data_IF_517653784062
#
_entry.id   IF_517653784062
#
_cell.length_a   1.000
_cell.length_b   1.000
_cell.length_c   1.000
_cell.angle_alpha   90.00
_cell.angle_beta   90.00
_cell.angle_gamma   90.00
#
_symmetry.space_group_name_H-M   'P 1'
#
loop_
_entity.id
_entity.type
_entity.pdbx_description
1 polymer ?
#
# COMPACT_ATOMS: atom_id res chain seq x y z
N UNK A 1 8.47 2.96 -1.17
CA UNK A 1 9.97 1.69 -1.02
C UNK A 1 10.30 1.84 0.48
N UNK A 2 10.81 2.90 1.41
CA UNK A 2 11.57 2.99 2.52
C UNK A 2 10.13 2.00 3.45
N UNK A 3 9.42 2.07 3.56
CA UNK A 3 7.74 1.74 4.23
C UNK A 3 8.33 0.24 4.25
N UNK A 4 8.19 -0.34 2.55
CA UNK A 4 8.31 -1.70 2.58
C UNK A 4 9.12 -2.28 3.21
N UNK A 5 10.33 -1.56 2.95
CA UNK A 5 11.85 -1.99 3.61
C UNK A 5 12.02 -2.30 4.89
N UNK A 6 11.23 -1.28 5.60
CA UNK A 6 11.56 -1.11 7.09
C UNK A 6 10.55 -2.49 7.63
N UNK A 7 8.91 -3.00 6.88
CA UNK A 7 8.45 -3.57 7.48
C UNK A 7 8.59 -4.79 6.88
N UNK A 8 9.66 -5.40 5.67
CA UNK A 8 10.14 -6.50 5.12
C UNK A 8 11.42 -6.89 6.39
N UNK A 9 12.46 -5.92 6.88
CA UNK A 9 13.34 -6.17 7.44
C UNK A 9 12.61 -6.65 9.34
N UNK A 10 11.44 -5.97 9.16
CA UNK A 10 10.88 -6.44 10.45
C UNK A 10 10.44 -7.53 10.72
N UNK A 11 9.86 -8.45 9.20
CA UNK A 11 9.10 -9.63 8.96
C UNK A 11 10.66 -10.49 9.10
N UNK A 12 11.69 -10.58 8.35
CA UNK A 12 12.50 -11.53 8.25
C UNK A 12 13.58 -11.66 9.53
N UNK A 13 12.97 -10.44 10.58
CA UNK A 13 13.69 -11.15 11.93
C UNK A 13 12.94 -11.32 12.47
N UNK A 14 11.79 -11.98 12.37
CA UNK A 14 10.49 -12.62 13.17
C UNK A 14 10.22 -14.00 12.36
N UNK A 15 10.91 -14.37 11.30
CA UNK A 15 10.89 -15.53 10.40
C UNK A 15 12.34 -16.55 10.80
N UNK A 16 12.02 -17.75 11.15
CA UNK A 16 13.31 -18.87 11.02
C UNK A 16 14.17 -18.08 9.85
N UNK A 17 15.50 -18.23 10.67
CA UNK A 17 16.53 -18.40 9.39
C UNK A 17 16.96 -19.37 8.64
N UNK A 18 16.83 -19.23 7.56
CA UNK A 18 16.89 -20.03 6.55
C UNK A 18 18.27 -20.23 6.21
N UNK A 19 18.95 -21.51 6.82
CA UNK A 19 20.49 -21.44 6.80
C UNK A 19 21.14 -22.33 5.31
N UNK A 20 20.17 -22.06 4.39
CA UNK A 20 20.89 -22.64 2.91
C UNK A 20 20.99 -21.27 2.31
N UNK A 21 22.11 -20.76 1.93
CA UNK A 21 22.36 -18.93 1.09
C UNK A 21 21.56 -19.35 -0.19
N UNK A 22 21.05 -20.92 -0.32
CA UNK A 22 20.57 -20.71 -1.83
C UNK A 22 19.42 -20.76 -1.74
N UNK A 23 18.55 -19.54 -2.70
CA UNK A 23 17.25 -18.80 -2.90
C UNK A 23 16.93 -20.76 -4.19
N UNK A 24 16.03 -21.43 -3.43
CA UNK A 24 15.32 -22.20 -5.02
C UNK A 24 14.42 -21.56 -5.95
N UNK A 25 14.71 -20.77 -6.89
CA UNK A 25 14.21 -20.12 -7.97
C UNK A 25 12.93 -21.20 -8.29
N UNK A 26 12.86 -22.59 -8.45
CA UNK A 26 11.86 -23.42 -8.94
C UNK A 26 11.05 -24.08 -7.27
N UNK A 27 10.88 -23.58 -6.51
CA UNK A 27 10.94 -23.70 -5.01
C UNK A 27 9.13 -23.76 -5.67
N UNK A 28 8.04 -24.68 -5.17
CA UNK A 28 6.87 -24.55 -4.67
C UNK A 28 6.73 -22.90 -3.97
N UNK A 29 5.58 -22.23 -4.50
CA UNK A 29 5.09 -21.34 -3.46
C UNK A 29 4.57 -21.64 -2.22
N UNK A 30 5.20 -21.80 -0.90
CA UNK A 30 4.78 -21.43 0.60
C UNK A 30 4.54 -20.07 1.02
N UNK A 31 2.93 -20.25 1.81
CA UNK A 31 2.94 -19.26 2.43
C UNK A 31 3.65 -18.84 3.52
N UNK A 32 4.16 -16.85 3.72
CA UNK A 32 4.63 -16.55 4.36
C UNK A 32 4.63 -15.50 5.05
N UNK A 33 4.89 -14.78 6.65
CA UNK A 33 5.04 -13.65 6.77
C UNK A 33 4.86 -12.67 5.77
N UNK A 34 6.13 -12.81 5.35
CA UNK A 34 6.65 -12.17 4.45
C UNK A 34 6.26 -11.82 3.14
N UNK A 35 5.75 -12.49 2.53
CA UNK A 35 4.85 -12.58 1.13
C UNK A 35 3.14 -11.92 1.45
N UNK A 36 2.86 -12.44 3.00
CA UNK A 36 1.71 -11.87 3.39
C UNK A 36 1.74 -10.35 3.23
N UNK A 37 2.64 -9.79 3.89
CA UNK A 37 3.24 -8.60 4.44
C UNK A 37 3.73 -8.09 3.25
N UNK A 38 4.44 -7.89 2.40
CA UNK A 38 4.53 -7.57 0.93
C UNK A 38 3.21 -7.36 0.29
N UNK A 39 2.79 -8.40 0.19
CA UNK A 39 1.40 -7.72 -0.57
C UNK A 39 0.47 -7.32 -0.10
N UNK A 40 0.11 -7.38 0.80
CA UNK A 40 -0.39 -6.32 1.85
C UNK A 40 -0.22 -4.57 1.69
N UNK A 41 1.67 -4.16 1.72
CA UNK A 41 1.96 -2.87 1.54
C UNK A 41 1.93 -2.37 0.00
N UNK A 42 2.30 -3.72 -0.60
CA UNK A 42 2.40 -2.84 -1.68
C UNK A 42 0.65 -2.82 -2.71
N UNK A 43 -0.57 -3.75 -1.98
CA UNK A 43 -1.50 -3.25 -2.76
C UNK A 43 -2.03 -1.93 -1.76
N UNK A 44 -1.43 -1.71 -0.90
CA UNK A 44 -2.14 -0.19 0.30
C UNK A 44 -1.21 0.95 -0.31
N UNK A 45 -0.09 0.83 -0.65
CA UNK A 45 1.17 1.70 -1.48
C UNK A 45 0.15 2.08 -3.12
N UNK A 46 -0.47 1.01 -3.61
CA UNK A 46 -1.17 1.17 -4.97
C UNK A 46 -2.02 1.96 -4.39
N UNK A 47 -3.16 1.31 -3.71
CA UNK A 47 -4.28 2.65 -3.07
C UNK A 47 -4.18 3.81 -2.95
N UNK A 48 -2.69 4.33 -2.01
CA UNK A 48 -2.61 5.12 -1.57
C UNK A 48 -1.84 6.31 -2.74
N UNK A 49 -1.60 5.67 -3.98
CA UNK A 49 -0.53 6.31 -5.00
C UNK A 49 -1.78 7.11 -5.72
N UNK A 50 -2.70 6.13 -6.15
CA UNK A 50 -3.73 6.19 -6.75
C UNK A 50 -4.63 7.36 -6.65
N UNK A 51 -5.40 7.26 -5.15
CA UNK A 51 -5.70 8.35 -3.96
C UNK A 51 -5.13 9.77 -4.62
N UNK A 52 -4.02 9.64 -4.00
CA UNK A 52 -3.22 10.85 -4.50
C UNK A 52 -3.18 11.44 -5.29
N UNK A 53 -2.71 10.39 -6.18
CA UNK A 53 -2.15 11.15 -7.90
C UNK A 53 -3.85 11.27 -8.84
N UNK A 54 -4.98 10.94 -7.89
CA UNK A 54 -5.86 11.02 -8.49
C UNK A 54 -6.05 12.82 -9.03
N UNK A 55 -5.77 13.32 -10.23
CA UNK A 55 -5.67 15.40 -10.09
C UNK A 55 -7.31 15.37 -10.94
N UNK A 56 -8.41 16.02 -10.02
CA UNK A 56 -9.53 16.51 -10.58
C UNK A 56 -9.40 17.29 -11.82
N UNK A 57 -10.22 18.40 -12.17
CA UNK A 57 -10.34 19.60 -12.71
C UNK A 57 -9.24 20.30 -12.58
N UNK A 58 -8.86 20.26 -13.91
CA UNK A 58 -9.80 21.05 -15.37
C UNK A 58 -9.43 19.84 -16.46
N UNK A 59 -9.23 18.91 -16.50
CA UNK A 59 -9.07 17.46 -17.79
C UNK A 59 -9.80 16.22 -17.15
N UNK A 60 -10.39 15.90 -16.09
CA UNK A 60 -10.71 15.05 -15.07
C UNK A 60 -11.91 15.38 -14.11
N UNK A 61 -12.88 14.54 -14.16
CA UNK A 61 -13.69 14.44 -12.51
C UNK A 61 -13.08 14.53 -11.75
N UNK A 62 -14.06 15.07 -10.24
CA UNK A 62 -13.26 15.34 -9.04
C UNK A 62 -13.31 13.39 -8.51
N UNK A 63 -12.71 13.13 -7.57
CA UNK A 63 -12.96 11.84 -7.37
C UNK A 63 -14.64 11.69 -6.65
N UNK A 64 -15.48 12.74 -6.23
CA UNK A 64 -16.39 12.94 -5.83
C UNK A 64 -17.77 12.69 -6.94
N UNK A 65 -17.26 13.51 -7.90
CA UNK A 65 -18.04 13.04 -8.97
C UNK A 65 -17.84 12.06 -9.72
N UNK A 66 -16.83 11.39 -9.58
CA UNK A 66 -16.63 9.96 -10.50
C UNK A 66 -17.12 9.24 -9.81
N UNK A 67 -18.05 8.29 -9.48
CA UNK A 67 -18.96 7.69 -8.25
C UNK A 67 -18.18 6.26 -8.37
N UNK A 68 -17.55 5.54 -9.84
CA UNK A 68 -17.15 4.04 -10.38
C UNK A 68 -15.66 4.40 -9.40
N UNK A 69 -15.31 5.51 -9.73
CA UNK A 69 -13.51 5.68 -8.99
C UNK A 69 -14.03 5.74 -7.59
N UNK A 70 -14.37 6.49 -6.97
CA UNK A 70 -14.80 6.76 -5.65
C UNK A 70 -15.47 5.14 -4.86
N UNK A 71 -16.70 4.36 -5.89
CA UNK A 71 -16.57 3.00 -4.86
C UNK A 71 -15.32 2.19 -5.16
N UNK A 72 -14.64 2.11 -6.22
CA UNK A 72 -13.81 0.88 -6.25
C UNK A 72 -12.17 1.39 -5.05
N UNK A 73 -12.57 2.89 -4.70
CA UNK A 73 -11.08 3.61 -3.95
C UNK A 73 -12.28 2.82 -2.93
N UNK A 74 -13.20 3.13 -2.08
CA UNK A 74 -13.67 2.86 -0.82
C UNK A 74 -13.55 1.12 -0.67
N UNK A 75 -13.78 0.56 -1.62
CA UNK A 75 -13.77 -1.10 -1.65
C UNK A 75 -12.31 -1.29 -1.50
N UNK A 76 -11.19 -0.90 -2.29
CA UNK A 76 -10.10 -1.40 -1.88
C UNK A 76 -9.35 -0.82 -0.66
N UNK A 77 -10.07 0.50 -0.20
CA UNK A 77 -9.51 0.39 0.96
C UNK A 77 -9.85 -0.20 2.84
N UNK A 78 -11.38 -0.78 2.37
CA UNK A 78 -11.85 -1.65 3.08
C UNK A 78 -11.76 -2.95 3.32
N UNK A 79 -10.69 -3.41 1.40
CA UNK A 79 -10.05 -4.84 1.57
C UNK A 79 -8.61 -4.50 2.33
N UNK A 80 -7.76 -3.60 2.29
CA UNK A 80 -6.85 -3.13 3.03
C UNK A 80 -6.67 -3.22 4.40
N UNK A 81 -7.76 -3.13 4.80
CA UNK A 81 -8.23 -2.73 6.06
C UNK A 81 -8.36 -4.11 7.08
N UNK A 82 -9.54 -4.55 6.18
CA UNK A 82 -10.01 -6.20 6.76
C UNK A 82 -8.85 -7.20 6.47
N UNK A 83 -8.16 -7.56 5.37
CA UNK A 83 -7.33 -8.41 4.97
C UNK A 83 -6.34 -9.07 5.69
N UNK A 84 -5.71 -8.09 6.82
CA UNK A 84 -4.82 -8.36 8.08
C UNK A 84 -5.52 -9.04 9.21
N UNK A 85 -7.08 -9.27 8.86
CA UNK A 85 -7.12 -9.98 10.12
C UNK A 85 -8.16 -11.49 9.62
N UNK A 86 -7.30 -11.71 8.38
CA UNK A 86 -7.64 -13.31 8.26
C UNK A 86 -9.09 -13.76 7.14
N UNK A 87 -9.88 -12.72 6.43
CA UNK A 87 -10.46 -13.00 5.45
C UNK A 87 -10.25 -13.44 4.81
N UNK A 88 -10.22 -13.99 3.14
CA UNK A 88 -9.73 -14.20 2.14
C UNK A 88 -8.28 -14.69 2.33
N UNK A 89 -7.93 -15.24 4.07
CA UNK A 89 -6.35 -15.86 3.96
C UNK A 89 -5.97 -17.46 3.20
N UNK A 90 -7.08 -18.01 3.05
CA UNK A 90 -6.92 -19.46 2.27
C UNK A 90 -6.90 -19.38 0.55
N UNK A 91 -7.61 -17.97 0.44
CA UNK A 91 -8.02 -18.30 -0.98
C UNK A 91 -6.53 -17.12 -1.40
N UNK A 92 -5.93 -16.13 -0.41
CA UNK A 92 -4.87 -15.35 -1.24
C UNK A 92 -3.68 -16.17 -0.90
N UNK A 93 -3.36 -17.64 0.05
CA UNK A 93 -2.59 -18.20 0.69
C UNK A 93 -1.87 -16.90 1.71
N UNK A 94 -2.43 -15.96 2.28
CA UNK A 94 -2.25 -14.60 2.99
C UNK A 94 -1.86 -15.53 4.74
N UNK A 95 -0.82 -15.62 5.57
CA UNK A 95 -0.86 -16.14 7.04
C UNK A 95 -1.28 -15.04 7.52
N UNK A 96 -1.89 -15.46 9.14
CA UNK A 96 -2.58 -14.72 9.77
C UNK A 96 -0.94 -14.03 10.59
N UNK A 97 -1.55 -12.60 10.50
CA UNK A 97 -0.63 -11.72 11.08
C UNK A 97 -0.70 -11.59 12.78
N UNK A 98 0.11 -11.56 13.66
CA UNK A 98 0.42 -11.47 14.60
C UNK A 98 0.16 -9.42 14.70
N UNK A 99 -0.62 -9.42 16.24
CA UNK A 99 -1.05 -8.15 16.56
C UNK A 99 -0.43 -7.11 16.25
N UNK A 100 0.84 -7.45 16.59
CA UNK A 100 2.29 -6.45 16.84
C UNK A 100 2.64 -6.01 15.52
N UNK A 101 2.51 -6.89 14.25
CA UNK A 101 2.85 -7.17 12.97
C UNK A 101 1.70 -6.43 12.68
N UNK A 102 0.56 -6.20 12.51
CA UNK A 102 -0.66 -5.41 11.90
C UNK A 102 -0.34 -4.12 12.24
N UNK A 103 0.10 -4.24 13.78
CA UNK A 103 -0.18 -2.25 14.11
C UNK A 103 1.47 -1.66 13.21
N UNK A 104 2.13 -2.34 13.06
CA UNK A 104 3.45 -2.11 12.17
C UNK A 104 2.66 -1.93 10.61
N UNK A 105 2.26 -2.62 10.38
CA UNK A 105 1.47 -2.10 8.93
C UNK A 105 0.81 -1.29 8.42
N UNK A 106 -0.29 -0.95 9.73
CA UNK A 106 -1.31 0.14 9.92
C UNK A 106 -0.39 1.62 9.58
N UNK A 107 0.95 1.48 11.14
CA UNK A 107 1.36 3.09 10.71
C UNK A 107 1.95 3.08 9.66
N UNK A 108 2.53 2.22 8.83
CA UNK A 108 3.67 2.07 7.63
C UNK A 108 2.47 2.81 6.35
N UNK A 109 1.35 2.32 6.37
CA UNK A 109 0.37 2.32 5.34
C UNK A 109 0.60 3.98 5.75
N UNK A 110 0.06 4.44 6.79
CA UNK A 110 -0.33 5.71 7.37
C UNK A 110 0.80 6.94 7.69
N UNK A 111 2.21 6.41 7.05
CA UNK A 111 2.85 6.74 7.13
C UNK A 111 3.46 7.23 5.77
N UNK A 112 3.19 6.35 4.83
CA UNK A 112 2.95 5.99 3.09
C UNK A 112 2.43 7.07 2.57
N UNK A 113 0.89 7.23 3.70
CA UNK A 113 0.04 8.20 3.01
C UNK A 113 0.71 9.67 3.33
N UNK A 114 1.13 10.08 4.32
CA UNK A 114 1.09 11.63 4.57
C UNK A 114 2.57 12.06 4.24
N UNK A 115 3.34 10.92 4.05
CA UNK A 115 4.43 11.25 3.59
C UNK A 115 4.40 11.62 1.98
N UNK A 116 3.39 10.51 1.00
CA UNK A 116 3.01 10.62 -0.56
C UNK A 116 1.73 12.49 -0.19
N UNK A 117 0.98 12.68 0.62
CA UNK A 117 0.49 13.61 0.53
C UNK A 117 1.39 14.94 0.65
N UNK A 118 2.12 14.89 1.90
CA UNK A 118 3.20 15.85 2.13
C UNK A 118 3.96 16.70 0.81
N UNK A 119 4.82 15.28 -0.13
CA UNK A 119 5.47 15.39 -0.81
C UNK A 119 4.47 15.88 -2.14
N UNK A 120 3.48 15.58 -2.66
CA UNK A 120 2.62 16.00 -3.47
C UNK A 120 2.22 17.70 -3.04
N UNK A 121 1.57 17.63 -2.13
CA UNK A 121 1.68 19.05 -1.33
C UNK A 121 2.48 20.17 -1.50
N UNK A 122 4.09 19.56 -1.62
CA UNK A 122 4.85 20.67 -1.61
C UNK A 122 5.69 20.50 -2.62
N UNK A 123 5.20 19.71 -3.91
CA UNK A 123 5.46 19.97 -5.22
C UNK A 123 4.70 20.98 -5.99
N UNK A 124 3.09 20.65 -5.48
CA UNK A 124 2.33 21.62 -6.22
C UNK A 124 2.39 22.79 -5.17
N UNK A 125 3.34 23.13 -4.40
CA UNK A 125 3.49 24.32 -3.74
C UNK A 125 4.83 25.08 -4.56
N UNK A 126 5.93 24.41 -5.31
CA UNK A 126 7.12 24.73 -5.70
C UNK A 126 6.62 24.96 -6.80
N UNK A 127 6.24 23.73 -7.68
CA UNK A 127 6.10 24.02 -9.36
C UNK A 127 4.15 24.69 -9.74
N UNK A 128 3.40 24.33 -8.93
CA UNK A 128 2.03 24.55 -9.03
C UNK A 128 1.62 25.90 -9.63
N UNK A 129 2.81 26.59 -9.41
CA UNK A 129 2.42 28.35 -10.49
C UNK A 129 2.42 28.65 -11.98
N UNK A 130 1.88 27.79 -12.30
CA UNK A 130 0.99 27.66 -13.57
C UNK A 130 -0.26 28.34 -13.85
N UNK A 131 0.19 29.25 -14.24
CA UNK A 131 -0.76 30.08 -14.06
C UNK A 131 -2.03 30.04 -15.45
N UNK A 132 -2.98 29.72 -14.62
CA UNK A 132 -4.40 29.37 -16.11
C UNK A 132 -4.63 31.05 -16.45
N UNK A 133 -4.02 30.94 -17.97
CA UNK A 133 -5.01 32.41 -18.35
C UNK A 133 -6.34 31.98 -18.68
N UNK A 134 -6.99 32.48 -17.89
CA UNK A 134 -8.57 32.67 -18.41
C UNK A 134 -8.72 32.83 -19.95
N UNK A 135 -9.20 31.96 -21.24
CA UNK A 135 -9.81 32.27 -22.05
C UNK A 135 -11.42 33.00 -21.75
#
# INVERSE_FOLDING_TARGET
FCVLYMLTMEAELRMPKVEDDFVDLNAEFKPSILNTLVYLISTGMETVTLAVNYTGHPFMESLIENKPMLISLIIAVIGIVILPFGPFSNTLQLVDLDNDIRIIFFKALLFDFIASFMIDRALVFIFGRVRQKSL
#
